data_IF_094704563593
#
_entry.id   IF_094704563593
#
_cell.length_a   1.000
_cell.length_b   1.000
_cell.length_c   1.000
_cell.angle_alpha   90.00
_cell.angle_beta   90.00
_cell.angle_gamma   90.00
#
_symmetry.space_group_name_H-M   'P 1'
#
loop_
_entity.id
_entity.type
_entity.pdbx_description
1 polymer ?
#
# COMPACT_ATOMS: atom_id res chain seq x y z
N UNK A 1 14.94 -4.88 11.11
CA UNK A 1 14.78 -3.56 10.78
C UNK A 1 13.51 -3.57 9.75
N UNK A 2 12.56 -2.94 10.14
CA UNK A 2 11.16 -2.56 9.25
C UNK A 2 11.72 -1.79 8.27
N UNK A 3 11.31 -2.25 7.30
CA UNK A 3 10.85 -0.76 5.86
C UNK A 3 9.71 -1.33 5.14
N UNK A 4 9.63 -0.17 4.39
CA UNK A 4 8.46 -0.12 3.74
C UNK A 4 9.02 -0.47 2.38
N UNK A 5 7.55 -1.96 1.63
CA UNK A 5 8.15 -2.48 0.35
C UNK A 5 6.50 -1.94 -0.50
N UNK A 6 6.72 -1.14 -1.77
CA UNK A 6 5.41 -1.24 -2.61
C UNK A 6 6.15 -2.17 -3.74
N UNK A 7 4.74 -2.46 -4.01
CA UNK A 7 4.58 -3.70 -5.06
C UNK A 7 3.64 -2.74 -6.02
N UNK A 8 4.54 -2.43 -7.36
CA UNK A 8 4.23 -1.94 -8.69
C UNK A 8 4.47 -2.75 -10.06
N UNK A 9 3.11 -2.48 -10.79
CA UNK A 9 2.95 -3.44 -11.70
C UNK A 9 1.24 -3.13 -12.24
N UNK A 10 1.19 -3.31 -13.70
CA UNK A 10 -0.10 -2.90 -14.39
C UNK A 10 -1.33 -3.95 -13.82
N UNK A 11 -2.09 -3.40 -13.67
CA UNK A 11 -3.56 -4.76 -13.79
C UNK A 11 -3.59 -6.37 -13.92
N UNK A 12 -3.38 -7.22 -13.42
CA UNK A 12 -3.24 -8.61 -14.27
C UNK A 12 -1.44 -8.56 -14.36
N UNK A 13 -1.21 -8.38 -13.83
CA UNK A 13 0.76 -8.51 -13.35
C UNK A 13 0.85 -9.52 -12.33
N UNK A 14 0.05 -10.31 -11.57
CA UNK A 14 0.28 -11.17 -10.93
C UNK A 14 0.25 -10.30 -9.14
N UNK A 15 0.03 -9.78 -9.18
CA UNK A 15 0.63 -8.96 -7.82
C UNK A 15 -0.40 -9.68 -6.90
N UNK A 16 -1.38 -9.39 -6.81
CA UNK A 16 -2.29 -10.49 -5.85
C UNK A 16 -1.73 -11.85 -5.95
N UNK A 17 -1.83 -12.18 -6.83
CA UNK A 17 -0.98 -14.37 -6.88
C UNK A 17 0.58 -13.73 -5.98
N UNK A 18 1.31 -13.07 -6.66
CA UNK A 18 2.92 -13.14 -5.70
C UNK A 18 2.38 -12.60 -4.24
N UNK A 19 1.80 -11.73 -4.13
CA UNK A 19 1.10 -12.17 -2.05
C UNK A 19 0.85 -13.12 -1.73
N UNK A 20 -0.36 -13.39 -2.43
CA UNK A 20 -0.45 -14.59 -1.57
C UNK A 20 0.28 -16.17 -1.29
N UNK A 21 1.29 -15.92 -2.34
CA UNK A 21 2.67 -17.26 -2.69
C UNK A 21 3.67 -16.66 -1.67
N UNK A 22 3.66 -15.34 -1.42
CA UNK A 22 4.74 -14.98 -0.07
C UNK A 22 4.23 -14.46 1.56
N UNK A 23 2.65 -14.72 1.60
CA UNK A 23 2.14 -13.80 2.71
C UNK A 23 2.85 -13.59 3.96
N UNK A 24 4.00 -14.99 3.93
CA UNK A 24 4.75 -14.89 5.54
C UNK A 24 6.04 -14.23 5.57
N UNK A 25 6.60 -13.57 3.96
CA UNK A 25 7.80 -12.97 3.63
C UNK A 25 7.37 -11.34 3.85
N UNK A 26 6.21 -10.81 3.11
CA UNK A 26 5.71 -9.60 3.08
C UNK A 26 5.48 -8.47 4.33
N UNK A 27 5.36 -9.41 5.30
CA UNK A 27 4.46 -8.41 6.64
C UNK A 27 3.18 -7.76 6.26
N UNK A 28 2.63 -6.62 6.81
CA UNK A 28 1.74 -6.22 6.98
C UNK A 28 1.28 -5.77 5.25
N UNK A 29 0.34 -6.33 4.80
CA UNK A 29 0.15 -6.10 3.63
C UNK A 29 -1.26 -5.31 3.66
N UNK A 30 -1.13 -4.02 2.63
CA UNK A 30 -1.85 -3.04 2.61
C UNK A 30 -2.06 -2.92 1.06
N UNK A 31 -3.65 -2.98 0.93
CA UNK A 31 -4.04 -2.50 -0.63
C UNK A 31 -4.89 -1.66 -0.94
N UNK A 32 -4.52 -0.53 -1.82
CA UNK A 32 -5.25 0.61 -2.47
C UNK A 32 -6.02 0.51 -3.16
N UNK A 33 -6.58 -0.94 -4.13
CA UNK A 33 -8.05 -1.53 -4.35
C UNK A 33 -8.93 -2.03 -3.57
N UNK A 34 -8.81 -2.57 -2.47
CA UNK A 34 -9.05 -2.54 -0.95
C UNK A 34 -9.70 -1.46 -0.65
N UNK A 35 -8.91 -0.87 -0.31
CA UNK A 35 -8.84 0.72 0.51
C UNK A 35 -9.79 1.61 -0.60
N UNK A 36 -9.77 1.66 -1.51
CA UNK A 36 -10.90 2.37 -2.18
C UNK A 36 -12.85 1.55 -2.31
N UNK A 37 -12.63 0.58 -2.73
CA UNK A 37 -13.61 -0.24 -1.99
C UNK A 37 -14.42 0.34 -0.63
N UNK A 38 -13.53 -0.04 0.69
CA UNK A 38 -13.96 0.67 2.15
C UNK A 38 -14.90 2.27 1.40
N UNK A 39 -13.73 3.34 0.96
CA UNK A 39 -14.07 4.18 1.30
C UNK A 39 -14.90 5.50 -0.14
N UNK A 40 -15.07 4.24 -1.14
CA UNK A 40 -15.83 4.87 -2.21
C UNK A 40 -16.92 3.93 -2.23
N UNK A 41 -16.98 4.03 -3.92
CA UNK A 41 -18.16 2.34 -4.63
C UNK A 41 -17.46 1.61 -4.58
N UNK A 42 -16.21 0.53 -4.93
CA UNK A 42 -15.68 -0.11 -4.94
C UNK A 42 -14.16 -0.41 -5.53
N UNK A 43 -13.72 -1.38 -5.47
CA UNK A 43 -12.06 -1.04 -6.17
C UNK A 43 -11.50 -0.78 -6.93
N UNK A 44 -12.17 -0.52 -8.12
CA UNK A 44 -12.27 0.50 -9.47
C UNK A 44 -12.49 1.94 -9.24
N UNK A 45 -13.23 2.54 -7.96
CA UNK A 45 -13.42 3.74 -7.86
C UNK A 45 -12.38 4.73 -7.42
N UNK A 46 -11.73 5.53 -9.15
CA UNK A 46 -10.27 6.10 -9.39
C UNK A 46 -10.80 7.57 -8.54
N UNK A 47 -12.13 7.73 -8.25
CA UNK A 47 -12.25 9.02 -7.39
C UNK A 47 -12.17 8.78 -5.36
N UNK A 48 -12.41 7.79 -5.12
CA UNK A 48 -12.21 7.41 -4.10
C UNK A 48 -10.19 7.14 -3.86
N UNK A 49 -9.57 7.89 -4.51
CA UNK A 49 -7.81 7.38 -4.41
C UNK A 49 -7.26 8.47 -3.67
N UNK A 50 -7.81 9.38 -3.50
CA UNK A 50 -6.85 10.58 -2.30
C UNK A 50 -7.53 9.96 -0.88
N UNK A 51 -8.23 9.74 -0.92
CA UNK A 51 -9.11 8.86 0.63
C UNK A 51 -8.67 7.47 1.13
N UNK A 52 -8.49 6.74 -0.02
CA UNK A 52 -7.61 5.84 -0.04
C UNK A 52 -6.27 5.56 -0.18
N UNK A 53 -5.21 6.36 -0.53
CA UNK A 53 -4.21 6.96 0.04
C UNK A 53 -4.09 6.78 1.28
N UNK A 54 -4.73 7.69 1.73
CA UNK A 54 -4.96 8.69 3.67
C UNK A 54 -5.02 7.51 4.40
N UNK A 55 -6.30 6.93 4.04
CA UNK A 55 -5.94 5.20 5.15
C UNK A 55 -4.95 4.88 4.86
N UNK A 56 -4.43 3.74 3.95
CA UNK A 56 -3.42 3.03 4.12
C UNK A 56 -2.45 3.92 4.68
N UNK A 57 -2.09 4.99 4.19
CA UNK A 57 -1.29 5.91 5.35
C UNK A 57 -1.24 5.87 6.64
N UNK A 58 -2.13 5.95 7.08
CA UNK A 58 -2.58 6.00 8.44
C UNK A 58 -2.07 4.36 9.27
N UNK A 59 -2.99 3.31 8.55
CA UNK A 59 -2.49 2.12 8.66
C UNK A 59 -1.22 1.62 8.59
N UNK A 60 -0.38 2.16 7.44
CA UNK A 60 1.12 1.90 7.24
C UNK A 60 1.91 2.57 8.55
N UNK A 61 1.77 4.11 8.98
CA UNK A 61 2.50 4.42 9.98
C UNK A 61 1.89 3.48 11.34
N UNK A 62 0.81 3.46 11.98
CA UNK A 62 0.12 2.51 13.33
C UNK A 62 1.45 0.75 12.94
N UNK A 63 1.58 0.26 11.56
CA UNK A 63 2.35 -0.90 11.61
C UNK A 63 3.16 -0.80 11.96
N UNK A 64 4.22 0.35 11.32
CA UNK A 64 5.54 0.94 11.07
C UNK A 64 5.90 1.51 12.68
N UNK A 65 4.93 2.13 13.43
CA UNK A 65 5.10 1.88 14.95
C UNK A 65 5.26 1.13 15.61
N UNK A 66 4.54 0.20 15.17
CA UNK A 66 4.42 -0.99 16.21
C UNK A 66 6.18 -1.96 16.29
N UNK A 67 6.50 -1.67 14.90
CA UNK A 67 7.64 -2.23 14.76
C UNK A 67 7.52 -3.37 13.30
N UNK A 68 6.70 -3.37 12.92
CA UNK A 68 6.13 -4.32 11.55
C UNK A 68 6.97 -3.67 10.41
N UNK A 69 7.10 -4.14 9.73
CA UNK A 69 7.65 -3.95 8.23
C UNK A 69 6.19 -4.18 7.01
N UNK A 70 6.00 -3.33 6.05
CA UNK A 70 4.75 -2.65 5.81
C UNK A 70 5.15 -3.49 4.11
N UNK A 71 4.33 -4.23 3.45
CA UNK A 71 3.74 -4.11 1.99
C UNK A 71 2.67 -2.98 1.43
N UNK A 72 3.06 -2.24 0.17
CA UNK A 72 1.85 -1.53 -0.16
C UNK A 72 1.73 -2.37 -1.15
N UNK A 73 0.25 -3.00 -1.95
CA UNK A 73 0.06 -3.49 -2.93
C UNK A 73 -0.74 -2.09 -3.63
N UNK A 74 -0.28 -1.62 -4.76
CA UNK A 74 0.01 -0.48 -5.41
C UNK A 74 -0.61 -0.66 -6.89
N UNK A 75 -1.76 -0.54 -7.99
CA UNK A 75 -2.00 -0.91 -9.25
C UNK A 75 -0.93 -0.12 -10.00
N UNK A 76 -0.35 1.12 -9.22
CA UNK A 76 0.88 1.69 -9.58
C UNK A 76 0.85 2.40 -11.35
N UNK A 77 0.37 4.14 -11.19
CA UNK A 77 0.70 4.70 -12.11
C UNK A 77 0.89 6.39 -11.78
N UNK A 78 0.38 6.75 -11.02
CA UNK A 78 0.88 7.86 -10.48
C UNK A 78 2.26 8.19 -9.73
N UNK A 79 2.66 9.03 -10.88
CA UNK A 79 3.93 9.98 -9.56
C UNK A 79 4.22 10.30 -8.59
N UNK A 80 2.79 11.30 -7.82
CA UNK A 80 2.74 11.62 -6.82
C UNK A 80 2.04 10.28 -5.88
N UNK A 81 1.75 9.11 -5.97
CA UNK A 81 1.90 8.12 -4.66
C UNK A 81 2.76 7.63 -4.47
N UNK A 82 4.02 7.91 -5.10
CA UNK A 82 5.36 7.48 -5.28
C UNK A 82 6.02 8.58 -3.96
N UNK A 83 6.33 9.86 -4.15
CA UNK A 83 6.47 10.89 -2.92
C UNK A 83 6.11 10.52 -1.62
N UNK A 84 4.78 10.00 -1.91
CA UNK A 84 3.57 9.98 -0.03
C UNK A 84 4.81 8.62 0.07
N UNK A 85 4.22 7.55 -0.55
CA UNK A 85 5.38 6.05 0.30
C UNK A 85 6.79 6.48 0.42
N UNK A 86 7.46 7.40 0.10
CA UNK A 86 8.69 7.82 0.57
C UNK A 86 8.85 8.49 1.25
N UNK A 87 7.81 9.68 1.42
CA UNK A 87 7.50 10.31 3.30
C UNK A 87 7.39 9.48 4.00
N UNK A 88 6.69 8.76 3.90
CA UNK A 88 6.19 7.74 4.71
C UNK A 88 7.22 7.09 5.58
N UNK A 89 7.80 6.54 4.72
CA UNK A 89 9.24 5.49 4.87
C UNK A 89 10.41 6.71 5.84
N UNK A 90 10.66 7.66 5.25
CA UNK A 90 11.03 9.17 5.69
C UNK A 90 11.03 9.21 7.61
N UNK A 91 9.45 9.40 7.43
CA UNK A 91 8.92 9.59 8.63
C UNK A 91 8.94 9.11 9.94
N UNK A 92 9.07 7.17 9.65
CA UNK A 92 9.39 6.58 10.48
C UNK A 92 11.12 5.97 10.68
N UNK A 93 11.90 7.08 9.66
CA UNK A 93 13.40 6.03 9.64
C UNK A 93 13.81 5.01 8.96
N UNK A 94 13.06 5.01 8.06
CA UNK A 94 12.94 3.48 7.14
C UNK A 94 12.92 3.33 5.83
#
# INVERSE_FOLDING_TARGET
MNHVRVLIGAPGAGKTHFCTQHAGRLGVLLSLDRARAIVGRGEHDQAATPAAVDLVRRQAADALAAGDTITVDATGAAILDRASWLALARDHAV
#
